data_IF_284400528975
#
_entry.id   IF_284400528975
#
_cell.length_a   1.000
_cell.length_b   1.000
_cell.length_c   1.000
_cell.angle_alpha   90.00
_cell.angle_beta   90.00
_cell.angle_gamma   90.00
#
_symmetry.space_group_name_H-M   'P 1'
#
loop_
_entity.id
_entity.type
_entity.pdbx_description
1 polymer ?
#
# COMPACT_ATOMS: atom_id res chain seq x y z
N UNK A 1 20.08 16.96 -14.33
CA UNK A 1 18.82 17.53 -13.79
C UNK A 1 17.54 17.22 -14.85
N UNK A 2 16.78 17.33 -13.97
CA UNK A 2 15.16 16.85 -14.45
C UNK A 2 14.82 17.54 -15.07
N UNK A 3 13.91 17.53 -16.63
CA UNK A 3 13.64 18.45 -17.38
C UNK A 3 11.87 18.94 -16.83
N UNK A 4 11.68 20.12 -16.80
CA UNK A 4 9.89 20.47 -17.11
C UNK A 4 9.31 19.48 -18.09
N UNK A 5 9.97 18.85 -19.03
CA UNK A 5 8.61 18.08 -19.93
C UNK A 5 8.10 16.91 -19.29
N UNK A 6 8.41 16.10 -18.38
CA UNK A 6 7.40 15.19 -17.49
C UNK A 6 6.63 15.75 -16.68
N UNK A 7 6.91 17.05 -15.60
CA UNK A 7 5.94 17.99 -15.12
C UNK A 7 4.51 18.16 -15.79
N UNK A 8 5.07 18.24 -16.90
CA UNK A 8 3.71 19.06 -18.12
C UNK A 8 2.99 17.44 -18.66
N UNK A 9 3.83 16.61 -18.69
CA UNK A 9 3.09 15.28 -19.42
C UNK A 9 2.24 14.99 -18.01
N UNK A 10 2.60 14.94 -16.99
CA UNK A 10 1.22 14.42 -16.03
C UNK A 10 0.93 15.54 -15.10
N UNK A 11 0.12 16.45 -15.72
CA UNK A 11 -0.22 17.37 -15.21
C UNK A 11 0.53 18.81 -14.37
N UNK A 12 1.57 18.66 -14.14
CA UNK A 12 2.60 19.36 -13.35
C UNK A 12 3.08 18.13 -11.71
N UNK A 13 2.79 16.96 -11.75
CA UNK A 13 3.38 16.30 -10.79
C UNK A 13 4.11 15.72 -11.57
N UNK A 14 5.05 14.82 -10.57
CA UNK A 14 6.56 14.41 -10.38
C UNK A 14 7.42 14.06 -9.11
N UNK A 15 6.75 12.66 -9.44
CA UNK A 15 7.24 12.08 -7.81
C UNK A 15 8.45 11.96 -7.63
N UNK A 16 9.69 11.94 -8.66
CA UNK A 16 11.03 12.41 -8.28
C UNK A 16 11.39 13.70 -7.62
N UNK A 17 10.66 14.94 -7.62
CA UNK A 17 10.51 15.67 -6.95
C UNK A 17 10.00 15.95 -6.01
N UNK A 18 11.37 15.78 -4.23
CA UNK A 18 10.84 15.85 -2.87
C UNK A 18 9.54 16.57 -2.27
N UNK A 19 10.34 17.75 -2.74
CA UNK A 19 8.81 18.70 -2.51
C UNK A 19 7.23 18.74 -3.79
N UNK A 20 7.65 17.53 -4.46
CA UNK A 20 5.95 17.60 -4.99
C UNK A 20 5.06 16.66 -4.27
N UNK A 21 3.73 17.04 -4.34
CA UNK A 21 2.65 16.16 -3.56
C UNK A 21 2.47 15.11 -4.20
N UNK A 22 3.21 14.74 -4.93
CA UNK A 22 2.73 13.12 -5.64
C UNK A 22 3.90 12.48 -4.88
N UNK A 23 5.13 12.84 -4.77
CA UNK A 23 5.64 12.31 -3.61
C UNK A 23 5.29 11.61 -2.08
N UNK A 24 4.58 12.58 -1.66
CA UNK A 24 3.79 11.44 -0.30
C UNK A 24 2.25 10.90 -1.03
N UNK A 25 2.23 10.63 -2.05
CA UNK A 25 1.14 9.55 -2.50
C UNK A 25 1.71 8.45 -3.01
N UNK A 26 3.25 8.79 -3.29
CA UNK A 26 3.63 7.41 -3.65
C UNK A 26 4.54 6.80 -1.96
N UNK A 27 4.67 7.41 -1.39
CA UNK A 27 5.21 7.41 -0.13
C UNK A 27 4.20 6.46 0.89
N UNK A 28 2.52 6.68 0.81
CA UNK A 28 1.36 6.26 0.99
C UNK A 28 1.27 4.72 0.41
N UNK A 29 1.48 4.90 -0.84
CA UNK A 29 0.62 3.43 -1.44
C UNK A 29 2.42 2.57 -1.92
N UNK A 30 3.70 2.66 -0.81
CA UNK A 30 4.44 2.24 -1.13
C UNK A 30 4.56 1.18 0.22
N UNK A 31 3.38 1.95 0.97
CA UNK A 31 3.39 0.99 2.30
C UNK A 31 2.65 -0.59 2.04
N UNK A 32 2.88 -1.39 2.64
CA UNK A 32 2.25 -2.88 2.57
C UNK A 32 1.19 -2.93 2.79
N UNK A 33 1.15 -2.22 4.24
CA UNK A 33 -0.58 -2.26 5.09
C UNK A 33 -1.65 -1.59 4.34
N UNK A 34 -1.19 -0.62 3.59
CA UNK A 34 -2.18 0.45 2.53
C UNK A 34 -2.85 -0.52 1.24
N UNK A 35 -1.78 -1.67 0.83
CA UNK A 35 -1.90 -2.47 -0.29
C UNK A 35 -2.69 -3.06 0.39
N UNK A 36 -2.45 -4.16 1.48
CA UNK A 36 -3.10 -4.93 2.11
C UNK A 36 -5.00 -4.64 2.60
N UNK A 37 -4.97 -3.73 3.18
CA UNK A 37 -6.20 -2.91 3.40
C UNK A 37 -7.24 -2.33 2.27
N UNK A 38 -6.48 -1.96 1.21
CA UNK A 38 -6.95 -1.72 0.03
C UNK A 38 -7.63 -3.12 -0.59
N UNK A 39 -7.13 -3.94 -0.84
CA UNK A 39 -7.08 -5.31 -1.15
C UNK A 39 -8.14 -6.44 -0.34
N UNK A 40 -8.40 -5.61 1.05
CA UNK A 40 -9.84 -6.34 1.81
C UNK A 40 -10.59 -5.85 1.53
N UNK A 41 -10.48 -4.65 1.72
CA UNK A 41 -12.01 -3.71 1.63
C UNK A 41 -12.38 -3.85 -0.32
N UNK A 42 -11.74 -4.44 -1.15
CA UNK A 42 -12.09 -4.50 -2.51
C UNK A 42 -13.20 -5.02 -2.40
N UNK A 43 -13.61 -6.53 -1.20
CA UNK A 43 -14.73 -7.09 -1.76
C UNK A 43 -16.09 -6.93 -0.77
N UNK A 44 -15.48 -5.47 -0.19
CA UNK A 44 -16.90 -4.49 0.52
C UNK A 44 -16.50 -4.33 1.76
N UNK A 45 -17.68 -3.55 2.42
CA UNK A 45 -17.24 -2.63 3.50
C UNK A 45 -16.88 -4.09 4.76
N UNK A 46 -16.09 -3.56 5.85
CA UNK A 46 -15.54 -4.01 6.64
C UNK A 46 -15.21 -3.31 7.97
N UNK A 47 -15.63 -3.61 8.95
CA UNK A 47 -15.30 -3.64 10.24
C UNK A 47 -14.18 -3.38 11.13
N UNK A 48 -13.64 -2.79 11.90
CA UNK A 48 -12.37 -2.79 12.51
C UNK A 48 -11.29 -4.30 12.84
N UNK A 49 -12.49 -4.69 13.72
CA UNK A 49 -11.71 -6.21 14.28
C UNK A 49 -12.04 -7.19 13.45
N UNK A 50 -12.84 -6.71 12.10
CA UNK A 50 -12.54 -7.87 10.84
C UNK A 50 -11.71 -7.96 10.03
N UNK A 51 -10.88 -6.31 9.64
CA UNK A 51 -9.98 -6.33 9.27
C UNK A 51 -8.66 -6.44 9.77
N UNK A 52 -8.73 -6.27 10.94
CA UNK A 52 -7.26 -6.65 12.20
C UNK A 52 -7.33 -8.54 11.63
N UNK A 53 -8.16 -9.01 11.84
CA UNK A 53 -8.17 -10.16 11.92
C UNK A 53 -7.39 -11.04 10.10
N UNK A 54 -8.04 -10.32 9.22
CA UNK A 54 -8.12 -10.56 7.74
C UNK A 54 -6.17 -10.17 7.61
N UNK A 55 -5.92 -9.04 8.53
CA UNK A 55 -4.23 -8.41 8.44
C UNK A 55 -3.75 -9.27 9.61
N UNK A 56 -3.17 -10.14 9.57
CA UNK A 56 -2.14 -11.23 9.63
C UNK A 56 -0.37 -10.29 10.21
N UNK A 57 -0.50 -10.25 11.35
CA UNK A 57 0.58 -8.60 11.70
C UNK A 57 0.40 -7.79 12.15
N UNK A 58 -0.51 -6.78 12.05
CA UNK A 58 -1.21 -5.95 12.31
C UNK A 58 -1.41 -5.58 13.45
N UNK A 59 -0.74 -4.67 13.77
CA UNK A 59 -1.04 -4.12 15.08
C UNK A 59 -2.58 -3.19 15.41
N UNK A 60 -3.17 -2.64 16.58
CA UNK A 60 -4.32 -2.18 16.60
C UNK A 60 -3.77 -0.48 16.28
N UNK A 61 -2.31 -0.42 16.43
CA UNK A 61 -2.00 1.47 16.47
C UNK A 61 -1.82 1.68 15.11
N UNK A 62 -1.25 0.93 14.23
CA UNK A 62 -0.59 0.35 12.89
C UNK A 62 -2.14 0.49 12.17
N UNK A 63 -3.13 -0.22 11.94
CA UNK A 63 -4.10 -0.38 11.36
C UNK A 63 -5.04 1.18 11.94
N UNK A 64 -5.45 1.79 13.21
CA UNK A 64 -5.61 2.93 12.93
C UNK A 64 -5.34 4.08 12.31
N UNK A 65 -3.86 4.19 12.42
CA UNK A 65 -3.32 5.00 11.22
C UNK A 65 -3.29 4.74 9.59
N UNK A 66 -2.98 3.25 9.43
CA UNK A 66 -3.11 2.98 8.21
C UNK A 66 -4.99 3.62 7.95
N UNK A 67 -5.98 3.02 8.34
CA UNK A 67 -7.21 3.58 7.92
C UNK A 67 -7.27 5.41 7.92
N UNK A 68 -6.64 5.94 8.98
CA UNK A 68 -6.28 7.55 9.46
C UNK A 68 -6.00 7.86 8.07
N UNK A 69 -4.61 7.47 7.42
CA UNK A 69 -4.21 8.14 6.30
C UNK A 69 -4.69 7.49 4.79
N UNK A 70 -5.46 7.03 4.68
CA UNK A 70 -6.12 6.47 3.85
C UNK A 70 -7.57 7.53 3.77
N UNK A 71 -8.53 7.54 4.89
CA UNK A 71 -9.50 8.11 4.93
C UNK A 71 -9.24 9.51 4.68
N UNK A 72 -8.35 10.53 4.67
CA UNK A 72 -7.90 11.99 4.71
C UNK A 72 -7.24 11.88 3.48
N UNK A 73 -6.77 10.67 2.40
CA UNK A 73 -6.34 10.74 1.33
C UNK A 73 -7.59 10.45 0.32
N UNK A 74 -8.89 10.24 1.23
CA UNK A 74 -10.25 10.52 -0.18
C UNK A 74 -10.06 8.58 -0.31
N UNK A 75 -9.22 8.14 -0.17
CA UNK A 75 -9.75 6.69 -0.64
C UNK A 75 -10.43 6.05 0.33
N UNK A 76 -10.27 5.76 1.70
CA UNK A 76 -11.19 5.43 1.85
C UNK A 76 -12.32 6.05 3.17
N UNK A 77 -13.84 5.53 3.05
CA UNK A 77 -15.08 5.91 3.67
C UNK A 77 -15.12 5.07 5.13
N UNK A 78 -15.30 6.05 6.24
CA UNK A 78 -15.76 5.53 7.16
C UNK A 78 -17.31 6.08 7.66
N UNK A 79 -18.11 5.07 7.96
CA UNK A 79 -19.40 5.20 8.35
C UNK A 79 -19.80 4.76 9.71
N UNK A 80 -20.45 5.57 10.52
CA UNK A 80 -20.76 5.26 11.59
C UNK A 80 -22.34 4.78 12.54
N UNK A 81 -22.41 3.97 12.44
CA UNK A 81 -24.07 3.26 12.56
C UNK A 81 -24.19 3.55 13.71
N UNK A 82 -25.23 4.21 14.54
CA UNK A 82 -26.10 4.78 15.85
C UNK A 82 -26.57 3.24 16.63
N UNK A 83 -25.94 2.22 16.69
CA UNK A 83 -26.21 1.21 17.37
C UNK A 83 -25.87 1.49 18.89
N UNK A 84 -26.58 0.36 19.91
CA UNK A 84 -25.37 -0.09 20.68
C UNK A 84 -25.01 -1.49 21.37
N UNK A 85 -23.46 -1.14 21.39
CA UNK A 85 -21.94 -0.01 21.39
C UNK A 85 -22.67 0.31 19.59
N UNK A 86 -22.09 1.90 19.53
CA UNK A 86 -22.21 2.27 17.94
C UNK A 86 -21.00 1.36 17.65
N UNK A 87 -21.36 1.48 16.02
CA UNK A 87 -20.44 0.30 15.09
C UNK A 87 -19.41 0.80 14.29
N UNK A 88 -18.68 1.40 14.03
CA UNK A 88 -17.77 1.81 12.42
C UNK A 88 -17.37 0.80 11.19
N UNK A 89 -17.79 1.20 10.16
CA UNK A 89 -17.58 0.33 8.87
C UNK A 89 -16.41 1.12 8.31
N UNK A 90 -15.76 0.76 7.16
CA UNK A 90 -14.69 1.31 6.14
C UNK A 90 -14.88 0.77 5.03
N UNK A 91 -14.90 1.56 3.97
CA UNK A 91 -15.40 0.86 2.68
C UNK A 91 -14.57 1.56 2.06
N UNK A 92 -14.16 1.39 0.85
CA UNK A 92 -13.58 2.13 -0.35
C UNK A 92 -14.42 3.24 -0.99
N UNK A 93 -13.46 4.10 -1.35
CA UNK A 93 -14.13 5.09 -2.05
C UNK A 93 -14.11 4.79 -3.28
N UNK A 94 -15.11 5.53 -4.25
CA UNK A 94 -14.68 5.33 -5.97
C UNK A 94 -13.21 5.19 -6.37
N UNK A 95 -12.89 6.49 -5.82
CA UNK A 95 -10.84 6.66 -6.00
C UNK A 95 -10.31 5.13 -5.18
N UNK A 96 -10.73 5.06 -4.08
CA UNK A 96 -9.87 3.53 -3.09
C UNK A 96 -10.39 2.52 -4.32
N UNK A 97 -11.47 2.43 -4.67
CA UNK A 97 -11.68 1.25 -5.59
C UNK A 97 -11.03 1.30 -7.20
N UNK A 98 -10.61 2.39 -7.48
CA UNK A 98 -9.59 2.50 -8.84
C UNK A 98 -8.86 2.06 -8.30
N UNK A 99 -7.79 2.34 -6.82
CA UNK A 99 -6.63 1.84 -6.66
C UNK A 99 -6.36 0.66 -6.23
N UNK A 100 -7.90 0.28 -5.55
CA UNK A 100 -8.04 -1.60 -5.52
C UNK A 100 -6.95 -2.57 -7.03
N UNK A 101 -7.95 -2.06 -7.69
CA UNK A 101 -6.79 -2.60 -9.09
C UNK A 101 -5.94 -2.64 -9.24
N UNK A 102 -5.15 -1.52 -9.27
CA UNK A 102 -3.55 -1.43 -9.42
C UNK A 102 -2.88 -2.40 -8.14
N UNK A 103 -3.31 -1.97 -6.88
CA UNK A 103 -2.88 -3.00 -5.76
C UNK A 103 -3.44 -4.41 -5.59
N UNK A 104 -4.34 -4.90 -6.15
CA UNK A 104 -4.26 -6.31 -6.58
C UNK A 104 -3.17 -6.68 -7.81
N UNK A 105 -3.06 -6.09 -8.66
CA UNK A 105 -2.12 -6.59 -9.75
C UNK A 105 -0.52 -6.71 -8.91
N UNK A 106 -0.47 -5.56 -7.94
CA UNK A 106 0.88 -5.81 -7.27
C UNK A 106 1.30 -6.91 -6.33
N UNK A 107 0.03 -7.37 -5.57
CA UNK A 107 -0.01 -8.22 -4.96
C UNK A 107 0.35 -9.87 -5.73
N UNK A 108 -0.79 -9.84 -6.62
CA UNK A 108 -0.83 -11.08 -7.86
C UNK A 108 0.97 -10.92 -8.00
N UNK A 109 1.27 -10.45 -8.12
CA UNK A 109 2.87 -9.81 -8.86
C UNK A 109 3.95 -10.72 -7.91
N UNK A 110 3.61 -10.18 -7.21
CA UNK A 110 4.37 -10.39 -5.83
C UNK A 110 4.14 -12.03 -5.48
N UNK A 111 3.04 -12.32 -5.46
CA UNK A 111 2.66 -13.88 -5.06
C UNK A 111 3.09 -14.72 -6.42
N UNK A 112 2.80 -14.39 -7.50
CA UNK A 112 3.73 -15.03 -8.81
C UNK A 112 4.99 -15.33 -8.77
N UNK A 113 5.68 -14.05 -8.69
CA UNK A 113 7.29 -13.94 -8.40
C UNK A 113 8.04 -14.33 -7.15
N UNK A 114 7.05 -14.82 -6.64
CA UNK A 114 7.69 -15.29 -5.20
C UNK A 114 8.94 -16.29 -5.02
N UNK A 115 8.73 -17.26 -5.84
CA UNK A 115 9.98 -18.36 -5.90
C UNK A 115 11.06 -18.08 -6.73
N UNK A 116 10.74 -16.77 -7.90
CA UNK A 116 11.86 -16.77 -8.56
C UNK A 116 13.00 -15.78 -7.30
N UNK A 117 12.17 -14.59 -6.90
CA UNK A 117 12.96 -13.76 -5.92
C UNK A 117 12.97 -14.16 -5.14
N UNK A 118 12.91 -15.50 -4.18
CA UNK A 118 13.31 -15.88 -3.10
C UNK A 118 14.73 -16.73 -3.99
N UNK A 119 14.65 -17.48 -5.02
CA UNK A 119 15.61 -17.97 -5.51
C UNK A 119 16.87 -17.04 -5.94
N UNK A 120 16.68 -16.01 -5.79
CA UNK A 120 17.26 -15.12 -6.51
C UNK A 120 18.48 -14.28 -5.14
N UNK A 121 17.56 -14.28 -4.12
CA UNK A 121 18.40 -13.83 -2.95
C UNK A 121 19.09 -15.28 -2.22
N UNK A 122 18.52 -16.44 -2.58
CA UNK A 122 19.65 -17.44 -1.88
C UNK A 122 20.81 -17.54 -2.68
N UNK A 123 20.90 -17.14 -3.81
CA UNK A 123 22.00 -17.29 -4.49
C UNK A 123 22.97 -15.86 -4.17
N UNK A 124 22.25 -14.80 -3.87
CA UNK A 124 23.14 -13.62 -3.51
C UNK A 124 23.52 -14.31 -2.18
N UNK A 125 22.76 -14.52 -1.14
CA UNK A 125 23.23 -14.49 -0.15
C UNK A 125 24.94 -15.89 -0.08
N UNK A 126 24.70 -16.60 -0.73
CA UNK A 126 25.70 -17.67 -0.79
C UNK A 126 26.75 -17.06 -1.17
N UNK A 127 26.67 -15.85 -2.38
CA UNK A 127 27.52 -15.12 -2.74
C UNK A 127 28.30 -14.69 -1.99
N UNK A 128 27.72 -13.92 -0.75
CA UNK A 128 27.53 -12.79 0.38
C UNK A 128 28.43 -13.56 1.25
N UNK A 129 28.64 -14.88 1.33
CA UNK A 129 29.47 -15.28 2.34
C UNK A 129 30.94 -16.30 1.95
N UNK A 130 31.46 -15.76 0.50
CA UNK A 130 32.47 -16.18 -0.28
C UNK A 130 33.64 -15.32 0.41
N UNK A 131 34.51 -15.13 0.12
CA UNK A 131 35.66 -14.32 0.62
C UNK A 131 35.87 -13.24 -0.76
N UNK A 132 36.08 -12.22 -0.42
CA UNK A 132 36.10 -11.01 -1.48
C UNK A 132 36.99 -11.43 -2.09
N UNK A 133 37.01 -11.16 -3.52
CA UNK A 133 38.20 -10.85 -4.27
C UNK A 133 37.95 -9.95 -5.18
N UNK A 134 40.03 -9.64 -4.78
CA UNK A 134 40.57 -8.50 -5.09
C UNK A 134 40.66 -8.48 -6.47
N UNK A 135 40.08 -7.16 -7.21
CA UNK A 135 40.42 -6.57 -8.57
C UNK A 135 41.44 -7.21 -9.36
#
# INVERSE_FOLDING_TARGET
>A
MYTTPELQEFGGANAYLRSCASRSVLDLLSNKWVCLVVGALASGPMRFGALRRRLDGITQKMLTRTLRDLERSGLVAREVFPTTPPQVEYSLTPLGGNLAVLMGEIRVWSEEHMGEITDARSHYDARAEEPVRPL
#
